data_IF_635854392003
#
_entry.id   IF_635854392003
#
_cell.length_a   1.000
_cell.length_b   1.000
_cell.length_c   1.000
_cell.angle_alpha   90.00
_cell.angle_beta   90.00
_cell.angle_gamma   90.00
#
_symmetry.space_group_name_H-M   'P 1'
#
loop_
_entity.id
_entity.type
_entity.pdbx_description
1 polymer ?
#
# COMPACT_ATOMS: atom_id res chain seq x y z
N UNK A 1 -13.90 -7.72 17.22
CA UNK A 1 -14.28 -7.47 15.60
C UNK A 1 -15.30 -7.96 14.94
N UNK A 2 -16.56 -7.30 14.99
CA UNK A 2 -17.73 -8.39 14.43
C UNK A 2 -17.89 -7.73 12.78
N UNK A 3 -17.39 -6.78 12.29
CA UNK A 3 -17.43 -5.75 11.23
C UNK A 3 -15.72 -5.66 10.74
N UNK A 4 -15.28 -6.13 9.30
CA UNK A 4 -14.29 -5.31 8.84
C UNK A 4 -14.41 -4.62 7.72
N UNK A 5 -13.86 -3.07 8.28
CA UNK A 5 -14.24 -1.60 6.81
C UNK A 5 -13.12 -2.21 6.11
N UNK A 6 -13.81 -2.01 4.74
CA UNK A 6 -13.56 -2.46 3.46
C UNK A 6 -12.75 -1.02 2.82
N UNK A 7 -11.26 -0.60 2.36
CA UNK A 7 -11.22 0.92 2.26
C UNK A 7 -11.83 0.63 0.90
N UNK A 8 -11.87 2.15 0.19
CA UNK A 8 -12.60 2.12 -1.51
C UNK A 8 -11.43 2.26 -2.02
N UNK A 9 -11.78 1.70 -3.04
CA UNK A 9 -11.02 1.43 -4.25
C UNK A 9 -9.73 2.44 -4.94
N UNK A 10 -10.10 3.60 -4.20
CA UNK A 10 -9.29 4.80 -5.37
C UNK A 10 -8.45 4.81 -4.44
N UNK A 11 -8.19 3.95 -3.21
CA UNK A 11 -6.62 4.06 -1.88
C UNK A 11 -6.62 2.46 -2.44
N UNK A 12 -6.86 2.08 -3.11
CA UNK A 12 -6.25 0.31 -3.46
C UNK A 12 -6.71 -0.14 -5.09
N UNK A 13 -5.77 0.67 -6.17
CA UNK A 13 -6.25 0.73 -7.66
C UNK A 13 -5.51 -0.57 -8.17
N UNK A 14 -6.06 -0.39 -8.96
CA UNK A 14 -5.72 -2.12 -9.91
C UNK A 14 -5.52 -1.28 -11.24
N UNK A 15 -4.14 -1.35 -11.65
CA UNK A 15 -3.62 -0.65 -13.09
C UNK A 15 -2.99 -1.65 -13.99
N UNK A 16 -3.90 -1.40 -15.07
CA UNK A 16 -3.33 -2.14 -16.00
C UNK A 16 -2.14 -1.69 -16.69
N UNK A 17 -1.15 -2.58 -16.62
CA UNK A 17 0.04 -2.50 -17.62
C UNK A 17 -0.10 -3.11 -19.05
N UNK A 18 1.18 -2.69 -19.77
CA UNK A 18 1.34 -3.26 -21.30
C UNK A 18 1.42 -4.44 -20.98
N UNK A 19 1.09 -5.12 -22.01
CA UNK A 19 0.85 -6.32 -22.18
C UNK A 19 -0.10 -7.54 -21.23
N UNK A 20 -1.24 -6.68 -21.15
CA UNK A 20 -2.45 -7.40 -20.59
C UNK A 20 -2.03 -7.72 -18.87
N UNK A 21 -0.92 -7.78 -18.19
CA UNK A 21 -1.28 -7.75 -16.97
C UNK A 21 -1.36 -6.33 -15.93
N UNK A 22 -1.94 -6.87 -15.10
CA UNK A 22 -2.53 -6.17 -13.45
C UNK A 22 -1.50 -5.87 -12.34
N UNK A 23 -1.25 -4.52 -11.95
CA UNK A 23 -0.50 -3.93 -11.09
C UNK A 23 -1.79 -4.01 -10.08
N UNK A 24 -1.87 -4.76 -9.23
CA UNK A 24 -2.38 -4.79 -7.91
C UNK A 24 -2.06 -4.48 -6.69
N UNK A 25 -2.33 -3.58 -5.73
CA UNK A 25 -1.84 -2.91 -4.52
C UNK A 25 -1.96 -4.78 -3.59
N UNK A 26 -0.82 -4.59 -2.80
CA UNK A 26 -0.61 -6.04 -1.66
C UNK A 26 -1.79 -6.27 -0.65
N UNK A 27 -2.38 -4.80 -0.16
CA UNK A 27 -3.75 -4.69 0.36
C UNK A 27 -4.87 -5.23 -0.06
N UNK A 28 -5.03 -5.85 -1.49
CA UNK A 28 -6.02 -6.46 -2.40
C UNK A 28 -6.05 -8.17 -2.02
N UNK A 29 -4.81 -8.90 -1.56
CA UNK A 29 -4.14 -10.13 -1.56
C UNK A 29 -5.20 -10.09 -0.37
N UNK A 30 -4.74 -9.17 1.00
CA UNK A 30 -4.80 -9.63 2.43
C UNK A 30 -6.14 -9.51 2.47
N UNK A 31 -7.18 -8.14 1.86
CA UNK A 31 -8.34 -8.75 1.62
C UNK A 31 -8.92 -9.70 0.81
N UNK A 32 -8.74 -10.44 0.14
CA UNK A 32 -9.04 -11.46 -0.69
C UNK A 32 -8.95 -13.12 0.14
N UNK A 33 -7.77 -13.03 0.70
CA UNK A 33 -7.66 -14.00 1.90
C UNK A 33 -8.53 -13.82 3.38
N UNK A 34 -8.64 -13.12 3.78
CA UNK A 34 -9.95 -12.53 5.18
C UNK A 34 -11.61 -12.88 3.97
N UNK A 35 -11.37 -12.75 2.80
CA UNK A 35 -12.86 -12.74 2.30
C UNK A 35 -13.38 -13.98 2.15
N UNK A 36 -11.61 -15.02 1.45
CA UNK A 36 -12.14 -16.85 1.08
C UNK A 36 -12.19 -17.14 2.37
N UNK A 37 -11.12 -17.05 4.04
CA UNK A 37 -11.22 -17.52 4.46
C UNK A 37 -12.83 -17.38 5.44
N UNK A 38 -13.66 -16.31 5.26
CA UNK A 38 -14.74 -15.97 5.55
C UNK A 38 -15.86 -17.18 5.52
N UNK A 39 -15.91 -16.92 3.78
CA UNK A 39 -16.61 -17.44 3.13
C UNK A 39 -16.37 -18.91 3.56
N UNK A 40 -15.37 -19.61 3.70
CA UNK A 40 -15.64 -20.67 3.99
C UNK A 40 -15.80 -21.26 5.01
N UNK A 41 -15.42 -20.65 6.57
CA UNK A 41 -16.24 -20.70 7.58
C UNK A 41 -17.78 -20.61 7.71
N UNK A 42 -18.11 -19.61 6.74
CA UNK A 42 -19.84 -19.57 6.38
C UNK A 42 -19.83 -20.73 5.88
N UNK A 43 -19.57 -21.79 5.00
CA UNK A 43 -19.74 -23.03 4.30
C UNK A 43 -19.74 -24.27 5.33
N UNK A 44 -18.89 -24.46 6.11
CA UNK A 44 -18.11 -25.26 7.02
C UNK A 44 -19.46 -24.85 7.87
N UNK A 45 -19.91 -23.61 8.70
CA UNK A 45 -21.46 -23.79 9.40
C UNK A 45 -22.46 -24.16 8.94
N UNK A 46 -22.92 -24.14 7.45
CA UNK A 46 -23.77 -24.50 7.06
C UNK A 46 -24.13 -25.98 6.68
N UNK A 47 -22.57 -26.53 6.97
CA UNK A 47 -22.33 -27.88 6.87
C UNK A 47 -22.55 -28.29 7.64
N UNK A 48 -22.56 -27.87 9.09
CA UNK A 48 -22.21 -28.84 10.44
C UNK A 48 -21.10 -29.87 10.33
N UNK A 49 -20.01 -28.66 9.84
CA UNK A 49 -18.66 -29.64 9.94
C UNK A 49 -18.91 -29.36 11.64
N UNK A 50 -17.53 -30.77 11.92
CA UNK A 50 -16.94 -30.93 13.04
C UNK A 50 -16.45 -29.78 13.45
N UNK A 51 -16.43 -29.42 15.05
CA UNK A 51 -16.01 -28.44 15.71
C UNK A 51 -14.41 -27.63 15.51
N UNK A 52 -13.40 -29.18 15.61
CA UNK A 52 -11.83 -29.37 15.17
C UNK A 52 -11.85 -28.12 13.85
N UNK A 53 -12.50 -28.53 12.80
CA UNK A 53 -12.86 -28.05 11.60
C UNK A 53 -12.82 -26.51 12.01
N UNK A 54 -14.08 -26.25 12.16
CA UNK A 54 -14.50 -24.93 12.49
C UNK A 54 -13.16 -23.99 13.42
N UNK A 55 -12.80 -24.68 14.80
CA UNK A 55 -12.09 -23.90 15.30
C UNK A 55 -11.12 -23.57 14.60
N UNK A 56 -10.47 -25.08 13.87
CA UNK A 56 -9.11 -24.21 12.68
C UNK A 56 -9.60 -23.32 12.13
N UNK A 57 -10.43 -23.22 11.09
CA UNK A 57 -10.64 -21.85 9.70
C UNK A 57 -11.08 -20.65 10.89
N UNK A 58 -11.50 -20.83 12.17
CA UNK A 58 -11.63 -19.77 12.68
C UNK A 58 -10.76 -18.94 13.22
N UNK A 59 -9.18 -19.78 13.53
CA UNK A 59 -7.86 -19.38 13.70
C UNK A 59 -7.05 -19.00 12.69
N UNK A 60 -7.35 -19.41 11.37
CA UNK A 60 -6.94 -18.97 10.19
C UNK A 60 -7.60 -17.68 9.55
N UNK A 61 -9.12 -17.37 10.26
CA UNK A 61 -9.51 -15.79 9.59
C UNK A 61 -8.96 -14.55 10.47
N UNK A 62 -8.52 -15.18 11.80
CA UNK A 62 -7.79 -14.55 12.91
C UNK A 62 -6.53 -13.95 12.42
N UNK A 63 -5.93 -15.28 11.68
CA UNK A 63 -4.17 -14.42 11.43
C UNK A 63 -4.19 -13.63 10.32
N UNK A 64 -5.60 -14.37 9.18
CA UNK A 64 -5.71 -13.23 8.25
C UNK A 64 -5.78 -12.12 8.16
N UNK A 65 -6.99 -11.84 9.60
CA UNK A 65 -7.50 -10.55 9.41
C UNK A 65 -6.39 -9.86 10.98
N UNK A 66 -5.43 -10.54 10.94
CA UNK A 66 -4.12 -9.95 11.90
C UNK A 66 -3.17 -9.43 10.78
N UNK A 67 -3.09 -10.14 9.71
CA UNK A 67 -1.90 -10.31 8.50
C UNK A 67 -2.30 -8.89 7.75
N UNK A 68 -3.96 -8.64 7.72
CA UNK A 68 -4.34 -7.39 6.76
C UNK A 68 -4.10 -6.07 7.77
N UNK A 69 -4.08 -5.95 8.98
CA UNK A 69 -3.78 -5.12 10.31
C UNK A 69 -2.51 -4.86 10.69
N UNK A 70 -1.35 -5.49 10.50
CA UNK A 70 -0.18 -5.77 10.72
C UNK A 70 0.30 -6.76 11.16
N UNK A 71 0.86 -7.39 8.99
CA UNK A 71 1.90 -8.66 9.06
C UNK A 71 3.63 -8.53 9.49
N UNK A 72 3.30 -9.33 10.00
CA UNK A 72 4.36 -9.66 10.81
C UNK A 72 4.93 -9.36 12.33
N UNK A 73 3.77 -8.72 13.09
CA UNK A 73 3.49 -8.79 14.24
C UNK A 73 3.56 -10.00 15.28
N UNK A 74 2.61 -11.16 14.88
CA UNK A 74 2.61 -12.68 15.26
C UNK A 74 2.74 -13.69 14.15
N UNK A 75 4.04 -13.99 14.50
CA UNK A 75 4.42 -14.97 13.51
C UNK A 75 4.88 -14.42 12.38
N UNK A 76 5.08 -15.31 11.02
CA UNK A 76 5.72 -15.66 10.06
C UNK A 76 5.30 -14.70 8.95
N UNK A 77 5.47 -13.38 8.29
CA UNK A 77 5.05 -12.55 7.66
C UNK A 77 4.42 -13.37 6.56
N UNK A 78 3.28 -12.65 6.00
CA UNK A 78 2.16 -13.69 4.94
C UNK A 78 3.57 -12.53 3.69
N UNK A 79 4.20 -14.07 2.87
CA UNK A 79 4.77 -13.43 1.39
C UNK A 79 3.65 -13.26 -0.08
N UNK A 80 3.85 -12.81 -0.63
CA UNK A 80 3.15 -12.52 -1.82
C UNK A 80 4.09 -13.30 -3.15
N UNK A 81 3.87 -13.39 -4.18
CA UNK A 81 4.29 -14.30 -5.32
C UNK A 81 5.93 -14.02 -5.52
N UNK A 82 6.76 -12.94 -5.26
CA UNK A 82 8.09 -12.45 -4.97
C UNK A 82 8.46 -12.49 -3.75
N UNK A 83 8.00 -13.68 -2.76
CA UNK A 83 8.46 -14.03 -1.46
C UNK A 83 8.50 -12.85 -0.74
N UNK A 84 8.46 -11.08 -1.45
CA UNK A 84 8.62 -10.05 -0.41
C UNK A 84 7.00 -10.07 0.23
N UNK A 85 6.95 -10.10 1.91
CA UNK A 85 6.12 -9.34 2.92
C UNK A 85 5.22 -8.35 2.31
N UNK A 86 3.80 -8.83 2.26
CA UNK A 86 2.99 -8.13 1.95
C UNK A 86 2.74 -6.71 2.86
N UNK A 87 2.55 -5.87 2.22
CA UNK A 87 2.50 -4.53 3.18
C UNK A 87 0.97 -4.38 3.87
N UNK A 88 0.92 -4.09 5.19
CA UNK A 88 -0.36 -4.18 5.70
C UNK A 88 -0.70 -2.94 5.68
N UNK A 89 -2.06 -2.49 6.53
CA UNK A 89 -2.49 -1.33 6.82
C UNK A 89 -1.88 -0.21 8.03
N UNK A 90 -1.44 -1.23 8.93
CA UNK A 90 0.20 -0.21 9.51
C UNK A 90 0.93 0.47 8.73
N UNK A 91 1.53 -0.90 8.32
CA UNK A 91 2.56 -0.51 7.42
C UNK A 91 2.69 1.23 6.04
N UNK A 92 1.94 0.80 5.80
CA UNK A 92 0.97 2.35 5.07
C UNK A 92 0.88 3.52 5.39
N UNK A 93 0.59 3.51 7.04
CA UNK A 93 0.71 4.55 7.63
C UNK A 93 2.08 5.08 8.74
N UNK A 94 2.56 4.01 9.21
CA UNK A 94 3.71 4.15 9.50
C UNK A 94 5.15 3.88 8.78
N UNK A 95 6.41 4.40 9.27
CA UNK A 95 7.58 4.39 8.30
C UNK A 95 8.09 5.44 7.58
N UNK A 96 9.58 5.42 7.03
CA UNK A 96 9.44 6.50 6.19
C UNK A 96 8.55 6.33 4.85
N UNK A 97 8.40 5.43 3.92
CA UNK A 97 7.37 5.23 3.44
C UNK A 97 6.25 5.45 3.55
N UNK A 98 5.80 5.63 4.65
CA UNK A 98 4.33 5.86 5.03
C UNK A 98 3.64 7.23 4.34
N UNK A 99 2.44 7.23 4.84
CA UNK A 99 1.34 8.34 4.22
C UNK A 99 1.89 9.67 5.27
N UNK A 100 1.93 9.63 6.14
CA UNK A 100 2.47 10.53 7.01
C UNK A 100 3.46 11.69 6.85
N UNK A 101 5.05 10.47 6.87
CA UNK A 101 5.97 11.21 6.07
C UNK A 101 5.66 11.54 5.04
N UNK A 102 5.39 10.64 3.57
CA UNK A 102 5.50 11.13 2.49
C UNK A 102 4.71 12.18 1.82
N UNK A 103 3.42 11.70 1.92
CA UNK A 103 2.22 12.70 2.15
C UNK A 103 1.92 13.67 2.35
N UNK A 104 2.08 13.95 4.15
CA UNK A 104 1.52 15.37 4.70
C UNK A 104 2.77 15.58 4.82
N UNK A 105 4.02 15.46 4.83
CA UNK A 105 5.17 16.30 5.46
C UNK A 105 6.03 17.21 4.61
N UNK A 106 5.75 16.30 3.03
CA UNK A 106 6.59 16.72 1.87
C UNK A 106 5.69 16.47 0.61
N UNK A 107 4.92 17.17 -0.12
CA UNK A 107 4.69 16.96 -1.13
C UNK A 107 5.06 17.57 -2.26
N UNK A 108 4.90 16.93 -3.64
CA UNK A 108 5.81 17.32 -4.64
C UNK A 108 4.74 18.51 -4.63
N UNK A 109 5.26 19.49 -5.83
CA UNK A 109 4.58 21.37 -5.51
C UNK A 109 4.83 20.96 -7.02
N UNK A 110 3.89 21.98 -7.52
CA UNK A 110 3.68 22.93 -9.04
C UNK A 110 4.74 24.24 -9.06
N UNK A 111 4.59 24.56 -10.59
CA UNK A 111 5.66 25.51 -10.34
C UNK A 111 7.46 25.30 -9.52
N UNK A 112 7.39 24.25 -9.67
CA UNK A 112 9.02 23.95 -9.34
C UNK A 112 9.87 23.41 -10.10
N UNK A 113 11.21 23.49 -10.52
CA UNK A 113 11.89 22.88 -11.53
C UNK A 113 13.67 23.08 -10.77
N UNK A 114 13.96 21.65 -11.50
CA UNK A 114 15.74 21.54 -11.18
C UNK A 114 16.69 21.46 -12.21
N UNK A 115 17.54 22.15 -12.01
CA UNK A 115 18.71 22.40 -13.27
C UNK A 115 20.01 21.93 -12.50
N UNK A 116 21.22 21.84 -13.19
CA UNK A 116 22.58 22.10 -12.48
C UNK A 116 23.07 23.41 -12.40
N UNK A 117 23.50 23.88 -11.50
CA UNK A 117 24.12 24.58 -11.26
C UNK A 117 25.44 25.09 -11.58
N UNK A 118 25.73 26.17 -12.39
CA UNK A 118 27.45 26.31 -12.70
C UNK A 118 27.20 27.75 -12.02
N UNK A 119 28.70 28.04 -12.16
CA UNK A 119 29.17 29.35 -12.11
C UNK A 119 29.02 30.78 -12.60
N UNK A 120 28.42 31.44 -12.42
CA UNK A 120 27.99 32.74 -12.77
C UNK A 120 29.25 34.19 -13.01
N UNK A 121 30.10 34.47 -12.92
CA UNK A 121 30.63 35.09 -12.19
C UNK A 121 30.64 36.56 -12.28
N UNK A 122 29.57 37.33 -13.20
CA UNK A 122 28.72 38.34 -13.63
C UNK A 122 27.82 39.01 -13.14
N UNK A 123 27.19 37.62 -12.42
CA UNK A 123 25.99 37.96 -11.05
C UNK A 123 26.42 38.68 -9.94
N UNK A 124 25.18 39.49 -9.32
CA UNK A 124 25.60 40.04 -8.10
C UNK A 124 25.04 39.15 -7.16
N UNK A 125 25.07 39.10 -5.78
CA UNK A 125 24.40 38.47 -5.05
C UNK A 125 22.92 38.30 -5.24
N UNK A 126 22.66 39.09 -5.43
CA UNK A 126 20.61 39.01 -4.81
C UNK A 126 20.16 38.02 -6.48
N UNK A 127 21.36 37.77 -7.39
CA UNK A 127 20.57 37.61 -8.96
C UNK A 127 21.02 36.14 -9.08
N UNK A 128 20.56 34.85 -9.93
CA UNK A 128 20.52 33.58 -10.78
C UNK A 128 20.37 34.00 -11.51
N UNK A 129 21.27 33.01 -13.05
CA UNK A 129 20.83 32.86 -14.42
C UNK A 129 19.61 32.04 -14.26
N UNK A 130 18.61 31.93 -14.96
CA UNK A 130 17.44 30.92 -15.21
C UNK A 130 17.65 30.80 -16.71
N UNK A 131 17.35 29.35 -17.33
CA UNK A 131 17.41 28.77 -18.62
C UNK A 131 16.42 29.71 -19.09
N UNK A 132 16.39 29.87 -20.42
CA UNK A 132 15.30 30.25 -21.05
C UNK A 132 14.31 29.04 -21.60
N UNK A 133 15.24 27.85 -21.39
CA UNK A 133 14.15 26.40 -22.21
C UNK A 133 13.91 25.86 -21.05
N UNK A 134 13.93 26.56 -19.82
CA UNK A 134 12.89 25.94 -18.88
C UNK A 134 11.27 26.29 -18.94
N UNK A 135 10.95 25.93 -19.52
CA UNK A 135 9.45 26.40 -19.71
C UNK A 135 8.51 26.55 -18.17
N UNK A 136 8.35 27.72 -17.47
CA UNK A 136 7.29 27.59 -16.34
C UNK A 136 6.41 28.11 -17.75
N UNK A 137 5.72 27.05 -17.99
CA UNK A 137 4.67 26.93 -18.35
C UNK A 137 3.51 26.75 -17.81
N UNK A 138 3.13 28.28 -16.79
CA UNK A 138 1.96 28.33 -16.58
C UNK A 138 1.07 28.10 -17.61
#
# INVERSE_FOLDING_TARGET
MTVLPVLPPDLRPLVPLDGGRFATSDLNDLYRRVINRNNRLRRLLELNAPDIIVRNEKRMLQESVDALLDNGRRGRAITGTNKRPLKSLADMIKGKQGRFRQNLLGKRVDYSGRSVIVVGPTLKLHQCGLPKSSPWNC
#
